data_IF_081275691452
#
_entry.id   IF_081275691452
#
_cell.length_a   1.000
_cell.length_b   1.000
_cell.length_c   1.000
_cell.angle_alpha   90.00
_cell.angle_beta   90.00
_cell.angle_gamma   90.00
#
_symmetry.space_group_name_H-M   'P 1'
#
loop_
_entity.id
_entity.type
_entity.pdbx_description
1 polymer ?
#
# COMPACT_ATOMS: atom_id res chain seq x y z
N UNK A 1 -11.78 -6.24 -15.89
CA UNK A 1 -10.12 -6.21 -15.51
C UNK A 1 -9.49 -5.40 -15.67
N UNK A 2 -9.78 -4.33 -15.07
CA UNK A 2 -8.78 -3.20 -14.79
C UNK A 2 -8.41 -2.99 -13.39
N UNK A 3 -9.29 -3.36 -12.24
CA UNK A 3 -9.16 -3.03 -10.70
C UNK A 3 -7.77 -4.03 -10.32
N UNK A 4 -7.74 -4.96 -11.13
CA UNK A 4 -6.74 -6.15 -10.36
C UNK A 4 -5.44 -5.46 -10.58
N UNK A 5 -4.96 -5.33 -11.86
CA UNK A 5 -3.32 -4.31 -12.25
C UNK A 5 -3.55 -3.36 -11.29
N UNK A 6 -4.57 -2.19 -10.80
CA UNK A 6 -4.19 -1.41 -10.40
C UNK A 6 -3.91 -1.31 -8.20
N UNK A 7 -4.72 -1.98 -7.76
CA UNK A 7 -4.21 -3.06 -6.80
C UNK A 7 -2.60 -3.64 -6.92
N UNK A 8 -2.47 -4.00 -7.42
CA UNK A 8 -0.90 -4.62 -7.86
C UNK A 8 -0.06 -3.83 -7.56
N UNK A 9 -0.07 -2.85 -8.74
CA UNK A 9 0.96 -1.92 -8.91
C UNK A 9 1.04 -0.86 -7.44
N UNK A 10 0.11 -0.52 -6.96
CA UNK A 10 0.32 0.28 -5.84
C UNK A 10 1.13 -0.64 -4.73
N UNK A 11 0.49 -1.70 -4.38
CA UNK A 11 0.93 -2.82 -3.32
C UNK A 11 2.67 -3.01 -4.30
N UNK A 12 3.08 -2.64 -5.62
CA UNK A 12 4.37 -2.75 -5.73
C UNK A 12 5.29 -2.09 -5.49
N UNK A 13 4.31 -0.56 -5.66
CA UNK A 13 5.06 0.57 -4.85
C UNK A 13 5.19 0.98 -3.38
N UNK A 14 4.40 0.34 -3.00
CA UNK A 14 4.43 0.90 -1.76
C UNK A 14 5.13 -0.26 -1.35
N UNK A 15 5.52 -1.73 -1.39
CA UNK A 15 6.66 -2.56 -1.27
C UNK A 15 7.67 -1.96 -1.31
N UNK A 16 7.86 -1.06 -2.87
CA UNK A 16 9.69 -0.71 -2.80
C UNK A 16 10.00 0.70 -1.82
N UNK A 17 8.92 1.50 -1.16
CA UNK A 17 8.86 2.27 -0.72
C UNK A 17 9.53 1.54 1.03
N UNK A 18 8.38 0.46 1.18
CA UNK A 18 8.87 0.14 2.30
C UNK A 18 10.16 -1.14 2.30
N UNK A 19 10.60 -1.40 1.52
CA UNK A 19 11.92 -1.84 0.92
C UNK A 19 13.47 -1.24 0.96
N UNK A 20 13.28 -0.08 0.44
CA UNK A 20 13.94 1.26 0.15
C UNK A 20 13.67 1.76 1.97
N UNK A 21 13.28 1.40 2.80
CA UNK A 21 13.58 1.70 4.51
C UNK A 21 12.82 3.61 4.54
N UNK A 22 11.90 3.91 3.66
CA UNK A 22 11.50 5.10 3.79
C UNK A 22 9.69 4.94 4.85
N UNK A 23 9.26 3.34 4.78
CA UNK A 23 8.34 3.34 5.34
C UNK A 23 8.60 2.07 5.93
N UNK A 24 8.64 2.15 7.58
CA UNK A 24 8.97 1.78 9.10
C UNK A 24 7.78 1.11 9.20
N UNK A 25 7.74 -0.32 9.25
CA UNK A 25 6.47 -0.72 9.72
C UNK A 25 6.53 -0.82 10.82
N UNK A 26 5.61 0.23 11.68
CA UNK A 26 5.36 1.04 12.96
C UNK A 26 5.65 1.93 13.22
N UNK A 27 6.25 2.53 12.18
CA UNK A 27 6.39 4.17 12.24
C UNK A 27 6.00 4.86 11.05
N UNK A 28 4.96 5.62 11.39
CA UNK A 28 3.99 6.86 10.68
C UNK A 28 3.77 6.34 8.95
N UNK A 29 3.78 4.94 9.03
CA UNK A 29 2.72 4.89 7.43
C UNK A 29 1.67 5.69 7.01
N UNK A 30 1.96 6.65 5.91
CA UNK A 30 0.59 7.05 5.57
C UNK A 30 -0.40 6.58 5.70
N UNK A 31 -1.70 7.48 5.99
CA UNK A 31 -2.85 7.09 6.34
C UNK A 31 -3.05 6.33 5.15
N UNK A 32 -4.43 5.07 5.09
CA UNK A 32 -4.42 4.65 3.41
C UNK A 32 -5.13 5.52 2.89
N UNK A 33 -5.78 6.45 3.56
CA UNK A 33 -6.55 7.60 3.24
C UNK A 33 -5.68 8.78 2.50
N UNK A 34 -4.37 9.38 3.12
CA UNK A 34 -3.24 9.76 2.48
C UNK A 34 -2.53 9.59 1.29
N UNK A 35 -2.39 7.72 1.67
CA UNK A 35 -1.94 7.60 0.11
C UNK A 35 -3.16 7.17 -0.67
N UNK A 36 -4.24 7.18 -0.83
CA UNK A 36 -5.15 7.16 -1.64
C UNK A 36 -5.40 8.44 -2.37
N UNK A 37 -5.26 9.90 -1.36
CA UNK A 37 -4.65 11.10 -1.93
C UNK A 37 -3.76 11.13 -2.56
N UNK A 38 -2.88 11.00 -2.37
CA UNK A 38 -1.51 11.15 -2.99
C UNK A 38 -1.41 10.52 -4.09
N UNK A 39 -1.82 9.25 -4.12
CA UNK A 39 -1.36 8.14 -5.59
C UNK A 39 -2.99 8.24 -6.60
N UNK A 40 -4.25 9.25 -6.34
CA UNK A 40 -5.38 9.54 -6.70
C UNK A 40 -6.26 8.15 -7.30
N UNK A 41 -6.12 7.51 -5.85
CA UNK A 41 -6.82 6.16 -5.84
C UNK A 41 -7.50 6.14 -5.10
N UNK A 42 -8.89 4.77 -5.39
CA UNK A 42 -9.86 4.72 -4.75
C UNK A 42 -9.48 4.35 -3.46
N UNK A 43 -9.45 5.02 -2.32
CA UNK A 43 -8.87 4.28 -0.52
C UNK A 43 -9.64 2.69 -0.43
N UNK A 44 -10.65 2.40 -1.16
CA UNK A 44 -10.96 0.69 -0.89
C UNK A 44 -9.67 0.27 -1.72
N UNK A 45 -9.14 0.42 -3.13
CA UNK A 45 -8.14 -0.20 -3.86
C UNK A 45 -6.93 -0.10 -2.92
N UNK A 46 -6.28 0.76 -2.10
CA UNK A 46 -4.95 0.80 -0.76
C UNK A 46 -5.81 0.02 0.38
N UNK A 47 -7.23 -0.04 0.40
CA UNK A 47 -7.57 -0.98 1.30
C UNK A 47 -6.87 -2.48 0.98
N UNK A 48 -7.26 -2.34 -0.19
CA UNK A 48 -6.86 -4.05 -0.60
C UNK A 48 -5.75 -4.21 -0.70
N UNK A 49 -4.48 -3.25 -1.56
CA UNK A 49 -3.42 -3.62 -1.87
C UNK A 49 -2.36 -3.78 0.38
N UNK A 50 -3.52 -2.70 1.09
CA UNK A 50 -2.37 -3.04 2.13
C UNK A 50 -3.16 -4.43 3.06
N UNK A 51 -4.06 -4.85 2.89
CA UNK A 51 -4.98 -6.25 3.11
C UNK A 51 -3.55 -7.60 2.68
N UNK A 52 -3.40 -7.34 1.38
CA UNK A 52 -2.68 -7.98 0.02
C UNK A 52 -0.90 -7.70 0.92
N UNK A 53 -0.45 -6.72 1.43
CA UNK A 53 0.59 -6.45 1.83
C UNK A 53 0.87 -6.90 3.20
N UNK A 54 -0.28 -7.11 3.97
CA UNK A 54 -0.10 -8.01 5.49
C UNK A 54 -0.14 -9.16 5.40
N UNK A 55 -0.93 -9.39 4.66
CA UNK A 55 -0.80 -10.98 3.84
C UNK A 55 0.29 -11.53 3.49
N UNK A 56 1.22 -10.70 2.99
CA UNK A 56 2.74 -11.50 2.55
C UNK A 56 3.80 -10.80 3.56
N UNK A 57 3.50 -10.45 4.43
CA UNK A 57 4.34 -10.05 6.10
C UNK A 57 5.31 -9.07 5.84
N UNK A 58 4.95 -8.29 4.31
CA UNK A 58 5.58 -6.88 4.01
C UNK A 58 5.23 -5.57 5.33
N UNK A 59 3.83 -5.61 6.13
CA UNK A 59 3.47 -5.23 6.64
C UNK A 59 3.50 -5.61 8.07
N UNK A 60 4.29 -5.34 9.13
CA UNK A 60 3.44 -5.78 10.25
C UNK A 60 3.13 -4.69 10.89
N UNK A 61 1.85 -5.18 11.50
CA UNK A 61 0.91 -4.55 12.38
C UNK A 61 0.36 -5.32 13.43
#
# INVERSE_FOLDING_TARGET
>A
MAEDARYRRIAADIRRRIAAGEWRPGQDLPSRAELAAELGVNPQTVRLAYVHLRRQGVLAG
#
